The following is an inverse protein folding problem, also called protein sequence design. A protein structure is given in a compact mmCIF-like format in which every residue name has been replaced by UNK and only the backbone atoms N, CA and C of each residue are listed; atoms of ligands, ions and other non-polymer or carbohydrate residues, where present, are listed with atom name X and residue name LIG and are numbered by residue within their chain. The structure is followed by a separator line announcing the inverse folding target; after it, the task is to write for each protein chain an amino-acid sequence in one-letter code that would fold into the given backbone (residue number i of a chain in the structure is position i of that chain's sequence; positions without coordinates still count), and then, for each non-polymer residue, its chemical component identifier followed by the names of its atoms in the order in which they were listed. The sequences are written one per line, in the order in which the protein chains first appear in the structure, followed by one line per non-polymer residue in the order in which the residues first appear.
data_IF_060690217696
#
_entry.id   IF_060690217696
#
_cell.length_a   1.000
_cell.length_b   1.000
_cell.length_c   1.000
_cell.angle_alpha   90.00
_cell.angle_beta   90.00
_cell.angle_gamma   90.00
#
_symmetry.space_group_name_H-M   'P 1'
#
loop_
_entity.id
_entity.type
_entity.pdbx_description
1 polymer ?
#
# COMPACT_ATOMS: atom_id res chain seq x y z
N UNK A 1 8.08 38.05 30.85
CA UNK A 1 6.60 36.94 30.84
C UNK A 1 6.88 35.65 30.26
N UNK A 2 7.43 34.87 30.48
CA UNK A 2 7.52 33.74 30.36
C UNK A 2 6.05 32.95 29.38
N UNK A 3 6.25 33.21 28.40
CA UNK A 3 4.94 31.55 27.73
C UNK A 3 5.67 31.00 27.85
N UNK A 4 5.23 29.73 28.06
CA UNK A 4 5.93 28.24 28.10
C UNK A 4 5.68 27.82 27.15
N UNK A 5 6.31 27.07 25.87
CA UNK A 5 6.31 26.83 24.83
C UNK A 5 6.61 25.04 25.07
N UNK A 6 5.71 24.27 26.14
CA UNK A 6 5.60 23.58 26.46
C UNK A 6 3.85 22.86 26.70
N UNK A 7 3.47 22.86 25.46
CA UNK A 7 3.09 20.76 25.04
C UNK A 7 2.85 20.06 23.73
N UNK A 8 4.10 20.95 22.90
CA UNK A 8 4.06 20.60 21.80
C UNK A 8 4.72 19.19 21.04
N UNK A 9 5.56 18.70 21.85
CA UNK A 9 6.52 17.98 21.68
C UNK A 9 6.23 16.85 21.88
N UNK A 10 5.97 16.59 23.27
CA UNK A 10 5.46 15.06 24.21
C UNK A 10 3.92 14.53 23.35
N UNK A 11 3.40 15.72 22.88
CA UNK A 11 1.88 14.74 21.92
C UNK A 11 2.59 13.92 20.37
N UNK A 12 3.30 14.39 19.66
CA UNK A 12 3.66 13.63 18.63
C UNK A 12 4.64 12.79 18.60
N UNK A 13 5.65 12.78 19.83
CA UNK A 13 6.13 11.78 20.46
C UNK A 13 5.32 10.62 21.00
N UNK A 14 4.72 11.01 21.91
CA UNK A 14 3.36 10.05 22.36
C UNK A 14 2.30 9.86 21.52
N UNK A 15 2.32 9.78 20.47
CA UNK A 15 1.56 9.18 19.54
C UNK A 15 2.18 8.22 18.55
N UNK A 16 3.37 8.30 18.19
CA UNK A 16 4.37 7.64 17.79
C UNK A 16 4.60 6.38 18.83
N UNK A 17 5.21 7.17 19.98
CA UNK A 17 5.37 5.60 21.28
C UNK A 17 3.94 4.93 21.54
N UNK A 18 2.03 5.61 21.28
CA UNK A 18 1.66 4.87 21.89
C UNK A 18 0.93 3.65 21.04
N UNK A 19 1.21 3.90 19.61
CA UNK A 19 1.38 3.14 18.40
C UNK A 19 1.92 2.31 18.48
N UNK A 20 3.62 2.06 18.90
CA UNK A 20 4.83 1.30 19.15
C UNK A 20 4.26 0.35 20.39
N UNK A 21 3.63 1.03 21.15
CA UNK A 21 3.15 0.23 22.55
C UNK A 21 2.47 -0.69 22.64
N UNK A 22 1.16 -0.16 21.22
CA UNK A 22 -0.23 -0.96 21.31
C UNK A 22 0.16 -2.05 20.27
N UNK A 23 1.43 -2.22 19.64
CA UNK A 23 1.54 -2.80 19.01
C UNK A 23 2.41 -4.31 19.67
N UNK A 24 3.36 -3.65 20.72
CA UNK A 24 3.91 -4.69 21.47
C UNK A 24 3.42 -5.31 22.77
N UNK A 25 1.86 -5.05 23.07
CA UNK A 25 0.81 -5.62 23.67
C UNK A 25 0.21 -6.66 23.40
N UNK A 26 -0.45 -6.78 22.23
CA UNK A 26 -1.83 -7.79 21.89
C UNK A 26 -0.87 -9.18 22.25
N UNK A 27 -1.83 -10.14 22.77
CA UNK A 27 -1.67 -11.02 23.43
C UNK A 27 -2.31 -12.31 22.32
N UNK A 28 -1.14 -13.54 21.59
CA UNK A 28 -1.47 -14.19 20.60
C UNK A 28 -3.39 -15.37 20.97
N UNK A 29 -3.97 -14.87 20.34
CA UNK A 29 -5.04 -15.84 19.52
C UNK A 29 -6.35 -15.57 19.10
N UNK A 30 -6.70 -15.30 18.52
CA UNK A 30 -8.04 -16.48 18.39
C UNK A 30 -8.20 -17.24 16.60
N UNK A 31 -7.85 -18.44 16.27
CA UNK A 31 -7.96 -18.95 15.31
C UNK A 31 -9.74 -19.27 15.52
N UNK A 32 -10.16 -19.08 14.52
CA UNK A 32 -11.53 -19.74 13.64
C UNK A 32 -11.27 -19.93 12.28
N UNK A 33 -11.23 -21.28 12.29
CA UNK A 33 -10.86 -22.55 11.45
C UNK A 33 -12.88 -22.70 11.02
N UNK A 34 -13.09 -22.49 9.66
CA UNK A 34 -14.56 -22.68 9.25
C UNK A 34 -13.94 -24.04 8.11
N UNK A 35 -13.80 -24.85 8.22
CA UNK A 35 -14.37 -25.93 7.13
C UNK A 35 -15.58 -26.44 6.62
N UNK A 36 -16.37 -26.81 5.45
CA UNK A 36 -17.06 -27.69 4.71
C UNK A 36 -16.63 -27.97 3.89
N UNK A 37 -16.35 -28.91 3.45
CA UNK A 37 -16.64 -30.40 2.81
C UNK A 37 -16.97 -30.15 1.36
N UNK A 38 -16.55 -31.05 0.23
CA UNK A 38 -16.39 -32.82 0.56
C UNK A 38 -15.74 -32.93 -0.45
N UNK A 39 -14.29 -33.74 -1.08
CA UNK A 39 -15.05 -35.22 -1.16
C UNK A 39 -13.50 -35.63 -1.23
N UNK A 40 -13.13 -37.27 -0.50
CA UNK A 40 -12.99 -38.43 -0.45
C UNK A 40 -12.66 -38.76 -1.51
N UNK A 41 -11.55 -39.51 -1.53
CA UNK A 41 -11.44 -40.87 -1.78
C UNK A 41 -10.21 -41.12 -2.40
N UNK A 42 -9.11 -41.55 -2.18
CA UNK A 42 -8.17 -42.77 -2.16
C UNK A 42 -8.28 -44.11 -2.88
N UNK A 43 -7.57 -44.50 -3.43
CA UNK A 43 -7.93 -46.03 -3.84
C UNK A 43 -6.51 -46.17 -4.40
N UNK A 44 -5.36 -46.97 -4.28
CA UNK A 44 -4.10 -47.77 -4.72
C UNK A 44 -4.21 -48.34 -5.28
N UNK A 45 -3.61 -49.18 -6.51
CA UNK A 45 -2.15 -49.41 -6.40
C UNK A 45 -2.04 -50.43 -7.57
N UNK A 46 -1.02 -49.95 -8.09
CA UNK A 46 0.21 -51.40 -8.96
C UNK A 46 -0.57 -51.36 -10.49
N UNK A 47 0.84 -51.27 -11.31
CA UNK A 47 1.32 -52.06 -11.84
C UNK A 47 3.04 -51.92 -12.77
N UNK A 48 3.80 -52.49 -12.44
CA UNK A 48 5.39 -52.78 -13.25
C UNK A 48 5.35 -52.51 -14.11
N UNK A 49 6.50 -52.35 -14.93
CA UNK A 49 7.42 -52.94 -16.17
C UNK A 49 8.81 -51.94 -16.07
N UNK A 50 9.53 -52.90 -15.99
CA UNK A 50 11.28 -52.97 -15.84
C UNK A 50 11.78 -53.19 -17.32
N UNK A 51 13.09 -52.54 -16.64
CA UNK A 51 14.17 -52.49 -17.61
C UNK A 51 14.53 -51.47 -18.99
N UNK A 52 15.87 -51.23 -18.56
CA UNK A 52 17.38 -51.82 -18.65
C UNK A 52 18.42 -50.24 -18.34
N UNK A 53 19.49 -50.28 -18.15
CA UNK A 53 20.37 -48.91 -17.75
C UNK A 53 21.54 -48.79 -18.57
N UNK A 54 22.06 -47.54 -19.35
CA UNK A 54 23.18 -47.05 -19.82
C UNK A 54 22.85 -46.19 -19.61
N UNK A 55 24.16 -45.07 -19.52
CA UNK A 55 25.05 -44.03 -19.60
C UNK A 55 24.23 -42.85 -19.28
N UNK A 56 24.16 -42.51 -17.95
CA UNK A 56 23.90 -40.42 -17.68
C UNK A 56 24.85 -39.55 -18.24
N UNK A 57 24.74 -38.44 -18.62
CA UNK A 57 25.23 -37.49 -17.52
C UNK A 57 24.10 -35.86 -17.25
N UNK A 58 23.41 -35.85 -16.21
CA UNK A 58 23.11 -34.72 -15.74
C UNK A 58 23.13 -33.48 -16.76
N UNK A 59 21.63 -33.83 -17.21
CA UNK A 59 20.95 -32.33 -17.36
C UNK A 59 19.74 -32.24 -16.56
N UNK A 60 20.14 -31.39 -15.52
CA UNK A 60 18.80 -30.82 -15.06
C UNK A 60 18.00 -30.09 -16.00
N UNK A 61 17.11 -31.21 -16.29
CA UNK A 61 15.80 -30.63 -17.27
C UNK A 61 15.12 -30.38 -16.60
N UNK A 62 14.65 -29.26 -16.08
CA UNK A 62 12.99 -28.85 -15.50
C UNK A 62 12.07 -29.35 -15.67
N UNK A 63 10.97 -30.15 -15.25
CA UNK A 63 9.92 -30.63 -15.83
C UNK A 63 9.23 -29.20 -16.28
N UNK A 64 8.85 -29.49 -17.27
CA UNK A 64 7.96 -28.56 -17.97
C UNK A 64 6.50 -29.87 -17.91
N UNK A 65 6.29 -29.89 -16.92
CA UNK A 65 4.91 -30.74 -16.71
C UNK A 65 3.66 -29.24 -17.39
N UNK A 66 3.35 -30.24 -18.16
CA UNK A 66 2.31 -28.69 -19.63
C UNK A 66 0.75 -29.32 -18.72
N UNK A 67 0.93 -29.13 -16.77
CA UNK A 67 -0.38 -28.76 -15.91
C UNK A 67 -0.32 -28.87 -15.07
N UNK A 68 -1.32 -28.20 -14.61
CA UNK A 68 -1.60 -27.66 -13.09
C UNK A 68 -1.19 -25.99 -13.21
N UNK A 69 -0.81 -25.25 -13.82
CA UNK A 69 -1.10 -23.82 -13.93
C UNK A 69 -2.73 -23.40 -13.63
N UNK A 70 -3.46 -22.95 -12.58
CA UNK A 70 -4.73 -22.80 -12.74
C UNK A 70 -4.88 -21.64 -13.53
N UNK A 71 -5.07 -21.54 -14.97
CA UNK A 71 -5.16 -20.56 -15.99
C UNK A 71 -6.50 -19.76 -15.44
N UNK A 72 -6.34 -18.83 -14.59
CA UNK A 72 -7.28 -17.74 -14.41
C UNK A 72 -7.24 -17.59 -15.58
N UNK A 73 -8.73 -18.02 -16.48
CA UNK A 73 -9.12 -16.82 -17.81
C UNK A 73 -9.51 -15.87 -16.92
N UNK A 74 -8.09 -14.98 -16.80
CA UNK A 74 -8.44 -13.32 -17.13
C UNK A 74 -8.48 -12.97 -18.93
N UNK A 75 -9.64 -12.99 -19.01
CA UNK A 75 -10.57 -12.71 -20.46
C UNK A 75 -9.83 -11.49 -20.75
N UNK A 76 -8.38 -11.73 -21.62
CA UNK A 76 -7.95 -10.61 -21.90
C UNK A 76 -8.71 -9.88 -22.83
N UNK A 77 -9.08 -8.59 -22.88
CA UNK A 77 -10.16 -7.18 -23.42
C UNK A 77 -9.49 -7.57 -25.24
N UNK A 78 -11.09 -7.95 -25.64
CA UNK A 78 -10.60 -8.57 -27.45
C UNK A 78 -10.68 -7.56 -28.28
N UNK A 79 -10.85 -6.06 -27.37
CA UNK A 79 -10.79 -4.87 -27.85
C UNK A 79 -9.67 -4.24 -27.75
N UNK A 80 -9.28 -3.39 -29.17
CA UNK A 80 -8.08 -2.16 -28.66
C UNK A 80 -8.04 -1.38 -27.21
N UNK A 81 -9.34 -0.47 -26.82
CA UNK A 81 -9.65 0.12 -26.23
C UNK A 81 -9.22 -0.36 -24.89
N UNK A 82 -10.29 -1.70 -24.70
CA UNK A 82 -9.48 -2.10 -23.56
C UNK A 82 -8.34 -3.09 -22.80
N UNK A 83 -7.39 -3.09 -24.03
CA UNK A 83 -6.05 -3.94 -24.11
C UNK A 83 -5.41 -2.51 -23.72
N UNK A 84 -5.59 -0.79 -24.55
CA UNK A 84 -5.18 0.20 -23.81
C UNK A 84 -5.56 0.58 -22.27
N UNK A 85 -6.43 0.59 -21.91
CA UNK A 85 -6.71 0.60 -20.13
C UNK A 85 -6.30 -0.21 -19.74
N UNK A 86 -6.37 -1.80 -19.66
CA UNK A 86 -5.60 -2.64 -19.09
C UNK A 86 -3.72 -2.68 -19.10
N UNK A 87 -3.30 -2.50 -20.32
CA UNK A 87 -2.06 -1.53 -20.22
C UNK A 87 -1.32 -0.54 -19.13
N UNK A 88 -2.41 0.44 -19.72
CA UNK A 88 -2.67 1.39 -18.45
C UNK A 88 -2.28 1.39 -17.07
N UNK A 89 -3.40 0.56 -16.61
CA UNK A 89 -3.63 -0.05 -15.14
C UNK A 89 -2.80 -0.85 -14.22
N UNK A 90 -2.09 -1.53 -15.63
CA UNK A 90 -1.08 -2.39 -15.31
C UNK A 90 0.12 -1.03 -15.04
N UNK A 91 0.35 -0.14 -14.86
CA UNK A 91 1.39 0.86 -14.51
C UNK A 91 0.96 1.32 -12.51
N UNK A 92 -0.12 1.28 -12.51
CA UNK A 92 -0.43 1.61 -10.98
C UNK A 92 0.57 1.13 -10.28
N UNK A 93 0.89 -0.13 -10.13
CA UNK A 93 2.43 -0.33 -8.59
C UNK A 93 3.50 0.94 -8.88
N UNK A 94 4.11 0.96 -10.28
CA UNK A 94 4.77 1.83 -10.24
C UNK A 94 4.51 3.24 -10.25
N UNK A 95 3.22 3.85 -10.68
CA UNK A 95 2.88 5.13 -10.24
C UNK A 95 2.63 5.64 -9.07
N UNK A 96 2.26 4.43 -7.87
CA UNK A 96 1.96 4.91 -6.66
C UNK A 96 3.64 5.30 -5.90
N UNK A 97 4.64 4.81 -5.84
CA UNK A 97 5.65 5.05 -5.29
C UNK A 97 6.16 6.49 -5.51
N UNK A 98 6.29 7.17 -6.45
CA UNK A 98 6.39 8.60 -6.71
C UNK A 98 5.73 9.35 -5.49
N UNK A 99 4.10 9.64 -5.57
CA UNK A 99 3.16 10.44 -4.42
C UNK A 99 3.47 9.56 -2.81
N UNK A 100 3.56 8.26 -2.84
CA UNK A 100 3.68 7.67 -1.65
C UNK A 100 5.42 8.60 -0.87
N UNK A 101 6.38 8.67 -1.87
CA UNK A 101 7.71 8.78 -1.60
C UNK A 101 7.70 10.37 -1.40
N UNK A 102 6.67 10.95 -1.59
CA UNK A 102 6.71 13.03 -2.01
C UNK A 102 6.34 12.83 -0.24
N UNK A 103 5.31 12.48 0.23
CA UNK A 103 4.30 12.69 1.40
C UNK A 103 4.77 12.19 2.45
N UNK A 104 5.96 11.09 2.27
CA UNK A 104 6.69 10.82 3.27
C UNK A 104 8.11 11.67 3.51
N UNK A 105 8.42 12.30 2.35
CA UNK A 105 9.55 13.01 2.35
C UNK A 105 9.03 13.95 3.39
N UNK A 106 7.66 14.78 2.85
CA UNK A 106 7.25 15.69 3.53
C UNK A 106 7.00 15.91 4.90
N UNK A 107 6.40 14.59 5.42
CA UNK A 107 6.40 14.66 6.81
C UNK A 107 7.80 14.47 8.02
N UNK A 108 9.19 13.59 6.94
CA UNK A 108 10.42 13.82 7.63
C UNK A 108 10.81 14.98 7.61
N UNK A 109 10.03 16.05 6.26
CA UNK A 109 11.41 17.41 6.44
C UNK A 109 10.07 18.33 7.35
N UNK A 110 8.58 18.16 7.73
CA UNK A 110 8.05 18.62 8.92
C UNK A 110 8.75 18.30 10.60
N UNK A 111 8.72 17.31 10.29
CA UNK A 111 9.48 17.00 11.86
C UNK A 111 11.16 17.46 12.01
N UNK A 112 11.78 17.38 10.95
CA UNK A 112 13.31 18.06 11.05
C UNK A 112 13.05 19.60 11.19
N UNK A 113 12.05 20.21 10.42
CA UNK A 113 11.86 21.72 10.87
C UNK A 113 11.76 21.49 12.44
N UNK A 114 10.59 21.46 12.88
CA UNK A 114 10.08 21.01 14.42
C UNK A 114 11.27 21.33 15.38
N UNK A 115 12.21 19.48 15.14
CA UNK A 115 13.15 19.71 16.04
C UNK A 115 14.27 20.32 16.16
N UNK A 116 14.51 20.66 14.42
CA UNK A 116 15.50 21.83 14.55
C UNK A 116 15.63 23.25 14.24
N UNK A 117 14.06 23.65 14.94
CA UNK A 117 14.10 24.97 14.81
C UNK A 117 14.08 25.85 13.63
N UNK A 118 14.54 25.17 12.11
CA UNK A 118 14.66 25.70 11.36
C UNK A 118 13.95 25.37 9.95
N UNK A 119 13.23 26.82 9.83
CA UNK A 119 12.38 26.63 8.39
C UNK A 119 12.40 26.48 7.57
N UNK A 120 13.85 26.64 6.60
CA UNK A 120 14.48 25.73 5.60
C UNK A 120 14.09 24.60 5.41
N UNK A 121 13.87 23.25 6.03
CA UNK A 121 13.90 22.06 6.09
C UNK A 121 12.40 22.52 5.01
N UNK A 122 11.67 22.75 5.56
CA UNK A 122 10.44 22.35 4.85
C UNK A 122 9.32 23.60 4.23
N UNK A 123 10.48 24.29 3.70
CA UNK A 123 10.22 25.46 2.67
C UNK A 123 9.72 24.70 0.74
N UNK A 124 9.95 23.97 1.08
CA UNK A 124 9.97 22.94 -0.41
C UNK A 124 8.19 22.26 -0.60
N UNK A 125 7.96 21.81 1.00
CA UNK A 125 6.82 21.11 0.94
C UNK A 125 5.51 21.24 0.39
N UNK A 126 5.23 22.72 0.02
CA UNK A 126 4.57 23.29 -0.39
C UNK A 126 4.65 22.80 -2.32
N UNK A 127 5.57 22.78 -2.69
CA UNK A 127 5.79 22.15 -3.90
C UNK A 127 5.80 20.35 -3.94
N UNK A 128 6.23 19.81 -3.22
CA UNK A 128 6.52 18.44 -2.84
C UNK A 128 4.82 18.17 -2.85
N UNK A 129 4.21 18.58 -2.29
CA UNK A 129 2.27 18.27 -1.77
C UNK A 129 1.49 18.47 -3.41
N UNK A 130 1.88 19.48 -3.87
CA UNK A 130 1.55 19.75 -5.45
C UNK A 130 1.67 18.38 -6.06
N UNK A 131 3.11 18.12 -6.53
CA UNK A 131 3.59 16.63 -6.90
C UNK A 131 2.40 15.61 -6.44
N UNK A 132 2.68 15.53 -5.15
CA UNK A 132 2.08 14.71 -4.34
C UNK A 132 0.44 14.01 -5.04
N UNK A 133 -0.01 15.49 -4.91
CA UNK A 133 -1.31 15.21 -5.33
C UNK A 133 -1.44 15.07 -6.57
N UNK A 134 -0.90 15.59 -7.60
CA UNK A 134 -0.95 15.17 -8.98
C UNK A 134 -0.76 13.74 -9.50
N UNK A 135 0.33 13.19 -8.74
CA UNK A 135 1.00 11.78 -8.81
C UNK A 135 -0.28 11.18 -8.36
N UNK A 136 -0.95 11.74 -7.24
CA UNK A 136 -1.83 10.87 -6.32
C UNK A 136 -3.44 10.47 -7.45
N UNK A 137 -3.66 11.55 -7.72
CA UNK A 137 -4.72 11.56 -9.06
C UNK A 137 -4.85 10.36 -10.07
N UNK A 138 -3.70 11.16 -10.46
CA UNK A 138 -2.89 9.78 -11.60
C UNK A 138 -2.74 7.98 -10.96
N UNK A 139 -2.15 8.35 -10.07
CA UNK A 139 -2.05 6.91 -8.93
C UNK A 139 -3.86 5.90 -9.40
N UNK A 140 -5.26 7.15 -8.53
CA UNK A 140 -6.00 6.56 -8.37
C UNK A 140 -6.67 6.46 -9.77
N UNK A 141 -6.53 6.85 -10.63
CA UNK A 141 -7.10 6.73 -11.80
C UNK A 141 -6.40 5.47 -12.47
N UNK A 142 -5.44 5.35 -12.57
CA UNK A 142 -4.85 3.59 -13.05
C UNK A 142 -5.00 2.42 -12.10
N UNK A 143 -5.14 2.89 -11.06
CA UNK A 143 -5.83 1.80 -9.42
C UNK A 143 -7.14 1.29 -10.39
N UNK A 144 -8.32 2.55 -10.45
CA UNK A 144 -9.67 2.03 -11.35
C UNK A 144 -9.46 1.48 -12.76
N UNK A 145 -8.29 1.87 -13.58
CA UNK A 145 -8.16 1.36 -14.60
C UNK A 145 -7.69 -0.72 -14.54
N UNK A 146 -7.58 -0.92 -13.32
CA UNK A 146 -6.17 -2.07 -13.13
C UNK A 146 -7.63 -2.59 -12.06
N UNK A 147 -8.31 -2.32 -10.99
CA UNK A 147 -9.45 -3.32 -10.52
C UNK A 147 -10.51 -3.15 -10.89
N UNK A 148 -10.86 -2.94 -12.55
CA UNK A 148 -12.10 -3.04 -13.14
C UNK A 148 -13.40 -2.15 -12.50
N UNK A 149 -14.23 -2.49 -12.61
CA UNK A 149 -15.89 -2.01 -11.58
C UNK A 149 -15.94 -2.75 -10.88
N UNK A 150 -16.47 -2.63 -9.38
CA UNK A 150 -16.61 -2.99 -8.13
C UNK A 150 -17.57 -4.23 -8.58
N UNK A 151 -17.33 -5.74 -8.29
CA UNK A 151 -17.74 -6.37 -8.04
C UNK A 151 -18.77 -7.10 -7.08
N UNK A 152 -19.91 -8.09 -7.17
CA UNK A 152 -20.20 -8.39 -5.85
C UNK A 152 -19.26 -9.57 -5.03
N UNK A 153 -18.26 -10.31 -6.13
CA UNK A 153 -17.41 -10.85 -5.75
C UNK A 153 -16.17 -10.37 -5.32
N UNK A 154 -15.80 -8.88 -5.39
CA UNK A 154 -14.82 -8.56 -4.75
C UNK A 154 -14.64 -8.85 -3.05
N UNK A 155 -13.47 -9.36 -2.95
CA UNK A 155 -12.53 -9.34 -1.92
C UNK A 155 -12.61 -8.22 -1.08
N UNK A 156 -12.75 -8.17 0.10
CA UNK A 156 -13.08 -7.33 1.04
C UNK A 156 -11.65 -6.58 1.13
N UNK A 157 -10.15 -6.85 1.50
CA UNK A 157 -9.10 -6.10 1.00
C UNK A 157 -9.01 -5.35 -0.24
N UNK A 158 -9.64 -5.63 -1.50
CA UNK A 158 -10.13 -5.15 -2.62
C UNK A 158 -10.71 -3.64 -2.64
N UNK A 159 -11.95 -4.18 -1.91
CA UNK A 159 -13.05 -3.17 -1.99
C UNK A 159 -12.56 -2.03 -1.38
N UNK A 160 -12.08 -2.51 0.00
CA UNK A 160 -10.99 -1.14 1.25
C UNK A 160 -9.84 -0.59 0.32
N UNK A 161 -8.79 -1.04 -0.08
CA UNK A 161 -8.19 -0.72 -1.23
C UNK A 161 -8.81 0.24 -2.54
N UNK A 162 -9.79 -0.21 -2.93
CA UNK A 162 -10.53 0.98 -3.54
C UNK A 162 -10.48 2.39 -3.29
N UNK A 163 -11.51 2.30 -2.55
CA UNK A 163 -12.09 3.54 -1.89
C UNK A 163 -11.38 4.01 -1.21
N UNK A 164 -10.43 4.19 0.11
CA UNK A 164 -9.25 4.33 0.75
C UNK A 164 -7.98 5.16 -0.48
N UNK A 165 -7.54 4.21 -1.30
CA UNK A 165 -7.28 5.00 -2.33
C UNK A 165 -7.47 5.83 -3.37
N UNK A 166 -8.50 5.91 -3.83
CA UNK A 166 -9.56 7.21 -3.92
C UNK A 166 -9.77 8.46 -3.04
N UNK A 167 -9.54 8.13 -1.96
CA UNK A 167 -9.77 9.01 -0.90
C UNK A 167 -8.64 9.93 -1.02
N UNK A 168 -7.23 9.30 -0.80
CA UNK A 168 -6.09 9.71 -0.47
C UNK A 168 -5.58 11.31 -1.08
N UNK A 169 -5.96 10.71 -2.34
CA UNK A 169 -5.44 12.15 -3.50
C UNK A 169 -6.16 13.16 -2.91
N UNK A 170 -7.31 13.59 -2.39
CA UNK A 170 -7.81 14.84 -2.07
C UNK A 170 -7.82 15.13 -0.61
N UNK A 171 -7.04 13.43 -0.09
CA UNK A 171 -6.53 14.29 1.59
C UNK A 171 -5.24 15.25 1.18
N UNK A 172 -4.10 14.31 0.48
CA UNK A 172 -3.25 15.45 -0.12
C UNK A 172 -3.17 16.60 -1.21
N UNK A 173 -4.28 16.89 -1.70
CA UNK A 173 -5.17 18.62 -1.72
C UNK A 173 -5.33 19.19 -0.54
N UNK A 174 -5.88 18.56 0.37
CA UNK A 174 -6.25 19.34 1.55
C UNK A 174 -4.73 19.66 2.21
N UNK A 175 -4.11 18.92 2.15
CA UNK A 175 -2.83 19.29 3.05
C UNK A 175 -2.02 20.46 2.05
N UNK A 176 -2.26 20.38 0.50
CA UNK A 176 -1.41 21.45 -0.30
C UNK A 176 -2.65 22.93 0.19
N UNK A 177 -3.88 22.58 -0.07
CA UNK A 177 -4.25 23.71 0.63
C UNK A 177 -3.91 24.67 1.87
N UNK A 178 -4.03 23.57 2.82
CA UNK A 178 -3.52 23.83 4.17
C UNK A 178 -1.80 24.23 4.63
N UNK A 179 -1.08 23.91 3.85
CA UNK A 179 0.22 24.37 3.60
C UNK A 179 0.11 25.43 3.21
N UNK A 180 1.04 26.50 3.88
CA UNK A 180 1.79 28.18 4.07
C UNK A 180 2.42 27.95 2.35
N UNK A 181 2.72 29.10 1.92
CA UNK A 181 4.18 29.64 1.16
C UNK A 181 5.05 29.71 2.00
N UNK A 182 6.27 28.95 1.03
CA UNK A 182 7.21 29.46 2.00
C UNK A 182 8.17 30.79 2.86
N UNK A 183 7.46 31.84 2.36
CA UNK A 183 7.81 33.67 2.60
C UNK A 183 6.68 33.81 3.76
N UNK A 184 5.49 33.09 3.69
CA UNK A 184 4.73 33.05 4.87
C UNK A 184 5.15 32.12 6.46
N UNK A 185 5.19 31.07 5.87
CA UNK A 185 5.70 29.57 6.51
C UNK A 185 6.76 30.31 7.83
N UNK A 186 7.61 31.07 7.17
CA UNK A 186 8.83 31.62 8.43
C UNK A 186 8.63 32.00 9.68
N UNK A 187 7.71 32.77 9.47
CA UNK A 187 6.80 33.72 10.23
C UNK A 187 5.41 33.07 11.04
N UNK A 188 5.27 32.15 11.04
CA UNK A 188 4.24 31.67 11.34
C UNK A 188 4.24 30.09 11.75
N UNK A 189 3.55 29.39 12.72
CA UNK A 189 3.17 28.34 12.57
C UNK A 189 2.35 27.11 12.09
N UNK A 190 2.79 26.06 11.33
CA UNK A 190 1.78 25.30 11.30
C UNK A 190 0.83 25.14 11.98
N UNK A 191 -0.74 25.08 11.32
CA UNK A 191 -1.59 25.14 11.87
C UNK A 191 -2.07 23.74 12.79
N UNK A 192 -3.16 23.37 13.26
CA UNK A 192 -2.85 22.14 13.93
C UNK A 192 -3.92 21.17 13.17
N UNK A 193 -4.75 22.16 12.33
CA UNK A 193 -5.42 21.36 11.57
C UNK A 193 -4.49 20.26 10.39
N UNK A 194 -3.62 21.78 9.77
CA UNK A 194 -2.09 21.13 9.10
C UNK A 194 -1.89 19.46 9.77
N UNK A 195 -0.62 19.53 11.08
CA UNK A 195 0.05 18.59 11.75
C UNK A 195 -0.93 17.27 11.81
N UNK A 196 -2.31 17.84 12.23
CA UNK A 196 -3.08 16.43 12.40
C UNK A 196 -3.48 16.10 11.09
N UNK A 197 -3.86 16.37 10.16
CA UNK A 197 -4.20 16.03 8.45
C UNK A 197 -3.21 15.08 8.03
N UNK A 198 -2.04 15.61 8.58
CA UNK A 198 -0.90 15.03 7.67
C UNK A 198 -0.41 13.74 8.33
N UNK A 199 -0.23 13.79 9.85
CA UNK A 199 -0.66 12.45 10.71
C UNK A 199 -1.58 11.13 10.00
N UNK A 200 -2.77 11.54 9.65
CA UNK A 200 -3.93 11.16 9.55
C UNK A 200 -3.44 10.73 7.83
N UNK A 201 -2.82 11.13 7.18
CA UNK A 201 -2.70 11.19 6.06
C UNK A 201 -1.49 10.06 5.34
N UNK A 202 -0.41 10.35 6.46
CA UNK A 202 0.48 8.58 6.96
C UNK A 202 -0.07 8.26 7.50
N UNK A 203 -0.94 7.61 8.14
CA UNK A 203 -1.45 6.88 8.79
C UNK A 203 -2.23 5.60 7.34
N UNK A 204 -2.93 6.24 6.53
CA UNK A 204 -3.85 6.52 5.53
C UNK A 204 -3.01 5.70 4.87
N UNK A 205 -1.86 6.12 4.12
CA UNK A 205 -0.91 5.35 3.28
C UNK A 205 0.02 4.32 3.93
N UNK A 206 -0.45 4.17 4.86
CA UNK A 206 0.40 2.70 6.32
C UNK A 206 -0.81 1.47 5.77
N UNK A 207 -1.82 2.09 6.05
CA UNK A 207 -3.30 1.07 5.75
C UNK A 207 -3.54 0.79 4.63
N UNK A 208 -3.33 1.42 3.13
CA UNK A 208 -3.24 1.46 1.99
C UNK A 208 -2.10 0.38 1.52
N UNK A 209 -0.59 0.70 2.06
CA UNK A 209 -0.29 -0.13 1.87
C UNK A 209 -0.03 -1.73 2.34
N UNK A 210 -0.65 -1.86 3.52
CA UNK A 210 -0.60 -3.48 3.64
C UNK A 210 -2.26 -3.91 3.21
N UNK A 211 -3.19 -3.30 2.89
CA UNK A 211 -4.05 -3.51 2.08
C UNK A 211 -3.82 -3.75 0.62
N UNK A 212 -3.01 -3.14 -0.10
CA UNK A 212 -2.01 -3.47 -1.52
C UNK A 212 -1.29 -4.49 -1.25
N UNK A 213 -0.46 -5.04 0.32
CA UNK A 213 0.06 -6.79 -0.07
C UNK A 213 -0.74 -7.57 0.19
N UNK A 214 -2.06 -6.74 0.58
CA UNK A 214 -2.99 -8.56 1.14
C UNK A 214 -4.07 -8.44 -0.44
N UNK A 215 -4.10 -7.63 -1.37
CA UNK A 215 -4.56 -7.68 -2.65
C UNK A 215 -3.74 -8.57 -3.77
N UNK A 216 -2.49 -8.26 -3.14
CA UNK A 216 -1.13 -8.46 -4.46
C UNK A 216 -0.53 -10.32 -3.82
N UNK A 217 -0.46 -9.88 -2.92
CA UNK A 217 -0.11 -11.70 -2.37
C UNK A 217 -1.23 -12.74 -1.05
N UNK A 218 -2.34 -12.06 -1.09
CA UNK A 218 -3.40 -12.59 -0.40
C UNK A 218 -3.57 -12.68 0.85
N UNK A 219 -4.23 -13.07 2.04
CA UNK A 219 -4.58 -12.75 3.30
C UNK A 219 -3.60 -13.69 3.67
N UNK A 220 -2.50 -13.03 4.94
CA UNK A 220 -2.04 -13.44 5.76
C UNK A 220 -0.51 -13.40 5.05
N UNK A 221 -0.34 -12.37 4.25
CA UNK A 221 0.93 -12.11 3.46
C UNK A 221 2.30 -11.60 4.30
N UNK A 222 1.93 -11.57 5.58
CA UNK A 222 2.59 -11.06 6.58
C UNK A 222 3.11 -12.01 7.43
N UNK A 223 1.95 -12.99 7.53
CA UNK A 223 2.48 -14.65 8.64
C UNK A 223 4.17 -14.93 8.52
N UNK A 224 4.19 -15.81 9.28
CA UNK A 224 5.86 -16.39 9.67
C UNK A 224 5.46 -17.49 10.19
#
# INVERSE_FOLDING_TARGET
MAKKIFPLVSGLLALTGILASLLLSAPPAMAHKNQSSSSASAVAEASTTVNNPEDAPMAMAWPTEPGMGMEMDHKKPKTFGGRLVSWLGAWHPAVIHFPIALLLTVALLEVLAAARKKPVYNAGNKVLLAFATAGGFAAAALGWANAGLPAADDGTALTWHRWIGTLIPFVYLLLWRLKRPAETAVNQPSSRLYETTLVVAVALILIQAYLGGDVTHGAGHMAF
#
